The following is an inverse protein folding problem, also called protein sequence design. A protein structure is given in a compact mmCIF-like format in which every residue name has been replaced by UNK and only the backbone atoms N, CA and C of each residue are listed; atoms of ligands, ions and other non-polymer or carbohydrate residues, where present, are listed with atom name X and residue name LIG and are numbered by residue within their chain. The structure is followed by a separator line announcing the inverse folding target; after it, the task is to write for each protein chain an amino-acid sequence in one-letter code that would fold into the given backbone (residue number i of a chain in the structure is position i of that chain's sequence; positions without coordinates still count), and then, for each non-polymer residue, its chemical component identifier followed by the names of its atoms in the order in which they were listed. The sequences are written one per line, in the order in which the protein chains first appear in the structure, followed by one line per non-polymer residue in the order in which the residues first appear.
data_IF_981846867633
#
_entry.id   IF_981846867633
#
_cell.length_a   1.000
_cell.length_b   1.000
_cell.length_c   1.000
_cell.angle_alpha   90.00
_cell.angle_beta   90.00
_cell.angle_gamma   90.00
#
_symmetry.space_group_name_H-M   'P 1'
#
loop_
_entity.id
_entity.type
_entity.pdbx_description
1 polymer ?
#
# COMPACT_ATOMS: atom_id res chain seq x y z
N UNK A 1 -4.47 53.61 -33.74
CA UNK A 1 -3.13 53.13 -33.06
C UNK A 1 -3.80 53.00 -31.69
N UNK A 2 -4.21 53.43 -31.14
CA UNK A 2 -5.66 52.83 -29.63
C UNK A 2 -5.97 51.33 -29.89
N UNK A 3 -6.69 50.98 -30.41
CA UNK A 3 -7.49 50.04 -31.15
C UNK A 3 -6.48 48.70 -31.19
N UNK A 4 -5.04 49.00 -31.22
CA UNK A 4 -4.10 47.71 -31.57
C UNK A 4 -3.72 47.56 -30.17
N UNK A 5 -3.36 48.66 -29.47
CA UNK A 5 -2.77 48.49 -28.05
C UNK A 5 -4.24 47.95 -27.20
N UNK A 6 -5.23 48.21 -27.17
CA UNK A 6 -6.60 47.64 -26.70
C UNK A 6 -6.67 46.30 -26.86
N UNK A 7 -6.31 46.00 -28.50
CA UNK A 7 -6.38 44.14 -28.77
C UNK A 7 -5.17 43.99 -28.44
N UNK A 8 -3.83 44.32 -28.57
CA UNK A 8 -3.03 42.97 -27.57
C UNK A 8 -2.78 43.24 -26.35
N UNK A 9 -3.31 44.37 -25.39
CA UNK A 9 -3.24 44.11 -24.16
C UNK A 9 -4.67 43.23 -23.53
N UNK A 10 -5.65 42.92 -24.62
CA UNK A 10 -6.98 41.80 -24.18
C UNK A 10 -6.04 40.51 -24.47
N UNK A 11 -5.30 40.14 -25.67
CA UNK A 11 -4.66 39.09 -25.87
C UNK A 11 -3.54 38.85 -25.04
N UNK A 12 -2.87 39.51 -24.40
CA UNK A 12 -1.96 38.97 -23.32
C UNK A 12 -3.42 38.94 -22.56
N UNK A 13 -3.94 39.34 -21.86
CA UNK A 13 -4.69 38.93 -20.72
C UNK A 13 -5.07 37.63 -20.83
N UNK A 14 -5.42 37.01 -21.95
CA UNK A 14 -6.23 35.79 -22.51
C UNK A 14 -4.85 34.83 -22.44
N UNK A 15 -4.08 35.17 -22.73
CA UNK A 15 -2.36 34.17 -22.56
C UNK A 15 -2.05 34.40 -21.36
N UNK A 16 -2.14 34.90 -20.31
CA UNK A 16 -1.58 34.63 -19.40
C UNK A 16 -2.78 34.06 -18.66
N UNK A 17 -3.67 34.37 -18.82
CA UNK A 17 -5.30 33.32 -17.91
C UNK A 17 -5.23 32.22 -18.53
N UNK A 18 -4.76 31.63 -19.43
CA UNK A 18 -4.60 30.35 -20.17
C UNK A 18 -3.67 29.29 -19.65
N UNK A 19 -2.02 30.32 -19.36
CA UNK A 19 -1.03 29.43 -18.94
C UNK A 19 -1.38 29.37 -17.05
N UNK A 20 -1.55 30.15 -17.09
CA UNK A 20 -2.44 30.00 -15.39
C UNK A 20 -3.35 28.88 -15.52
N UNK A 21 -4.37 28.46 -16.13
CA UNK A 21 -4.38 27.18 -16.51
C UNK A 21 -4.42 26.06 -16.62
N UNK A 22 -3.28 26.20 -17.66
CA UNK A 22 -2.42 25.12 -18.06
C UNK A 22 -1.28 24.81 -16.81
N UNK A 23 -0.76 25.11 -16.10
CA UNK A 23 -0.11 25.38 -15.04
C UNK A 23 -0.68 24.68 -13.84
N UNK A 24 -2.13 24.98 -13.42
CA UNK A 24 -2.34 24.36 -12.42
C UNK A 24 -2.84 22.84 -12.77
N UNK A 25 -3.35 23.07 -13.77
CA UNK A 25 -4.39 21.72 -14.61
C UNK A 25 -2.66 20.43 -14.48
N UNK A 26 -1.78 20.82 -15.36
CA UNK A 26 -0.56 20.04 -14.56
C UNK A 26 0.02 19.54 -13.39
N UNK A 27 -0.37 20.90 -12.46
CA UNK A 27 0.25 19.94 -10.83
C UNK A 27 -0.75 19.18 -10.50
N UNK A 28 -2.34 19.58 -10.99
CA UNK A 28 -3.48 18.90 -10.49
C UNK A 28 -2.76 17.31 -11.16
N UNK A 29 -2.84 17.50 -12.04
CA UNK A 29 -2.42 15.71 -12.50
C UNK A 29 -1.64 15.43 -12.15
N UNK A 30 0.02 15.83 -11.91
CA UNK A 30 0.72 15.10 -11.45
C UNK A 30 0.47 14.64 -10.00
N UNK A 31 -0.06 15.59 -8.92
CA UNK A 31 -0.38 15.21 -7.67
C UNK A 31 -1.42 13.74 -7.65
N UNK A 32 -2.67 13.58 -8.58
CA UNK A 32 -3.27 12.74 -8.93
C UNK A 32 -2.43 11.54 -9.17
N UNK A 33 -1.61 11.51 -10.06
CA UNK A 33 -0.54 10.34 -10.59
C UNK A 33 0.20 9.85 -9.33
N UNK A 34 0.70 10.93 -8.70
CA UNK A 34 1.38 9.98 -7.64
C UNK A 34 0.34 9.75 -6.69
N UNK A 35 -0.52 9.95 -5.75
CA UNK A 35 -1.86 9.37 -5.00
C UNK A 35 -1.64 7.88 -5.89
N UNK A 36 -2.04 8.15 -6.95
CA UNK A 36 -2.59 6.65 -7.90
C UNK A 36 -1.46 5.28 -7.75
N UNK A 37 -0.26 5.89 -7.76
CA UNK A 37 0.87 5.13 -7.91
C UNK A 37 1.03 4.25 -6.52
N UNK A 38 0.72 5.15 -5.76
CA UNK A 38 0.78 4.79 -4.13
C UNK A 38 -0.42 3.60 -3.53
N UNK A 39 -1.59 3.91 -4.68
CA UNK A 39 -2.77 3.25 -3.84
C UNK A 39 -2.32 1.93 -4.97
N UNK A 40 -2.26 1.99 -6.22
CA UNK A 40 -1.40 0.55 -6.75
C UNK A 40 -0.53 0.15 -6.16
N UNK A 41 0.53 0.94 -5.21
CA UNK A 41 1.48 -0.30 -4.26
C UNK A 41 0.88 -0.89 -4.12
N UNK A 42 -0.11 -0.13 -2.76
CA UNK A 42 -0.77 -0.69 -1.86
C UNK A 42 -1.46 -2.07 -2.52
N UNK A 43 -2.28 -2.00 -3.44
CA UNK A 43 -3.28 -3.17 -3.37
C UNK A 43 -2.38 -3.84 -3.96
N UNK A 44 -1.09 -3.76 -4.76
CA UNK A 44 -0.33 -4.67 -5.49
C UNK A 44 0.29 -5.70 -3.83
N UNK A 45 0.68 -4.81 -3.21
CA UNK A 45 1.30 -5.46 -1.33
C UNK A 45 0.29 -6.70 -1.13
N UNK A 46 -0.99 -5.92 -0.64
CA UNK A 46 -1.81 -6.94 -0.28
C UNK A 46 -2.32 -8.09 -1.46
N UNK A 47 -2.41 -7.77 -2.78
CA UNK A 47 -2.90 -9.09 -3.68
C UNK A 47 -1.94 -9.95 -3.36
N UNK A 48 -0.50 -9.48 -3.69
CA UNK A 48 0.64 -10.91 -3.56
C UNK A 48 0.76 -11.40 -1.82
N UNK A 49 0.62 -10.68 -0.77
CA UNK A 49 0.46 -11.45 0.46
C UNK A 49 -1.01 -12.30 0.72
N UNK A 50 -1.71 -11.96 0.05
CA UNK A 50 -2.77 -12.80 -0.31
C UNK A 50 -2.79 -14.01 -0.75
N UNK A 51 -1.94 -13.62 -2.08
CA UNK A 51 -1.80 -14.76 -3.49
C UNK A 51 -0.85 -15.78 -2.42
N UNK A 52 0.27 -15.21 -1.95
CA UNK A 52 1.29 -16.24 -1.63
C UNK A 52 0.34 -17.13 0.47
N UNK A 53 -0.27 -16.49 1.17
CA UNK A 53 -1.22 -17.32 1.71
C UNK A 53 -1.82 -18.30 1.79
N UNK A 54 -2.68 -18.05 0.39
CA UNK A 54 -3.59 -19.30 -0.43
C UNK A 54 -2.61 -20.46 -0.23
N UNK A 55 -1.82 -20.76 -0.43
CA UNK A 55 -0.90 -21.52 -1.43
C UNK A 55 0.34 -21.89 0.14
N UNK A 56 0.16 -21.12 1.46
CA UNK A 56 0.75 -21.27 1.92
C UNK A 56 -0.20 -22.73 3.34
N UNK A 57 0.66 -23.57 3.77
CA UNK A 57 0.15 -24.61 4.70
C UNK A 57 0.11 -24.15 6.11
N UNK A 58 0.67 -23.16 6.43
CA UNK A 58 0.14 -22.67 8.48
C UNK A 58 1.26 -21.86 8.14
N UNK A 59 0.76 -20.63 9.14
CA UNK A 59 1.93 -19.18 9.92
C UNK A 59 2.80 -19.72 10.40
N UNK A 60 3.92 -19.35 10.25
CA UNK A 60 4.60 -19.93 11.43
C UNK A 60 5.00 -18.94 12.30
N UNK A 61 5.13 -17.74 12.05
CA UNK A 61 5.43 -16.41 12.93
C UNK A 61 3.98 -15.47 12.41
N UNK A 62 3.93 -14.27 13.47
CA UNK A 62 3.01 -13.25 12.95
C UNK A 62 3.61 -12.08 14.35
N UNK A 63 3.72 -10.74 13.66
CA UNK A 63 3.81 -9.66 14.62
C UNK A 63 2.59 -9.56 14.95
N UNK A 64 2.65 -8.87 16.50
CA UNK A 64 1.46 -8.24 17.05
C UNK A 64 0.52 -7.37 16.18
N UNK A 65 -1.12 -7.20 16.48
CA UNK A 65 -2.11 -6.64 15.81
C UNK A 65 -2.00 -5.10 15.73
N UNK A 66 -0.97 -4.63 16.61
CA UNK A 66 -0.76 -2.96 17.14
C UNK A 66 0.45 -3.10 16.61
N UNK A 67 0.91 -3.77 15.56
CA UNK A 67 2.70 -3.14 15.17
C UNK A 67 1.93 -2.31 13.66
N UNK A 68 2.10 -1.54 13.63
CA UNK A 68 2.19 -0.80 12.46
C UNK A 68 3.38 -1.06 11.48
N UNK A 69 4.40 -1.67 11.62
CA UNK A 69 5.74 -2.37 10.79
C UNK A 69 5.91 -4.00 11.27
N UNK A 70 4.31 -4.21 10.98
CA UNK A 70 4.40 -5.74 10.48
C UNK A 70 5.11 -6.47 10.17
N UNK A 71 5.20 -7.91 10.44
CA UNK A 71 5.65 -8.97 9.88
C UNK A 71 5.03 -10.38 10.04
N UNK A 72 4.96 -10.97 8.72
CA UNK A 72 4.81 -12.30 8.64
C UNK A 72 5.45 -13.27 8.08
N UNK A 73 5.52 -14.65 8.34
CA UNK A 73 5.94 -15.60 8.19
C UNK A 73 5.38 -16.84 7.75
N UNK A 74 4.70 -17.34 6.98
CA UNK A 74 4.10 -18.96 6.42
C UNK A 74 5.43 -19.77 5.70
N UNK A 75 4.69 -21.47 6.00
CA UNK A 75 5.57 -22.02 5.38
C UNK A 75 4.24 -22.50 4.28
N UNK A 76 5.08 -22.80 2.98
CA UNK A 76 4.56 -23.27 1.53
C UNK A 76 4.23 -24.76 1.49
N UNK A 77 3.51 -25.33 1.09
CA UNK A 77 3.59 -26.86 1.04
C UNK A 77 4.70 -27.38 0.62
N UNK A 78 5.88 -26.77 -0.22
CA UNK A 78 7.55 -27.17 -0.47
C UNK A 78 8.00 -26.90 0.46
N UNK A 79 7.85 -26.58 1.79
CA UNK A 79 8.20 -26.60 2.68
C UNK A 79 9.61 -25.28 3.34
N UNK A 80 8.97 -24.13 2.33
CA UNK A 80 10.10 -23.10 1.79
C UNK A 80 9.03 -22.38 3.13
N UNK A 81 9.86 -21.43 3.84
CA UNK A 81 9.10 -20.35 4.57
C UNK A 81 9.02 -19.13 3.97
N UNK A 82 8.16 -18.29 3.59
CA UNK A 82 8.02 -17.03 2.86
C UNK A 82 8.08 -16.24 3.84
N UNK A 83 8.42 -14.96 3.78
CA UNK A 83 8.45 -13.80 4.60
C UNK A 83 8.30 -12.37 3.89
N UNK A 84 7.64 -11.61 4.96
CA UNK A 84 7.16 -10.11 4.61
C UNK A 84 7.77 -9.27 5.62
N UNK A 85 8.30 -8.45 5.91
CA UNK A 85 8.94 -7.71 6.71
C UNK A 85 8.43 -6.14 6.76
N UNK A 86 7.64 -4.98 6.89
CA UNK A 86 7.67 -3.92 7.04
C UNK A 86 8.64 -2.94 7.99
N UNK A 87 9.11 -1.86 6.99
CA UNK A 87 10.22 -1.47 7.50
C UNK A 87 9.77 0.23 7.82
N UNK A 88 9.75 0.62 9.03
CA UNK A 88 8.99 2.28 9.06
C UNK A 88 9.71 3.42 9.40
N UNK A 89 11.05 2.87 8.92
CA UNK A 89 12.12 3.75 8.73
C UNK A 89 12.26 4.03 7.23
N UNK A 90 11.96 3.68 6.31
CA UNK A 90 12.50 3.22 5.15
C UNK A 90 10.78 3.50 4.00
N UNK A 91 9.62 2.86 4.44
CA UNK A 91 8.47 3.02 4.44
C UNK A 91 8.51 2.11 3.36
N UNK A 92 9.46 0.49 3.29
CA UNK A 92 9.30 -0.34 2.34
C UNK A 92 8.47 -1.70 3.04
N UNK A 93 8.05 -2.35 2.14
CA UNK A 93 7.63 -3.69 2.52
C UNK A 93 8.66 -4.55 1.68
N UNK A 94 9.58 -5.31 2.56
CA UNK A 94 10.67 -6.39 2.13
C UNK A 94 9.64 -7.85 2.07
N UNK A 95 10.42 -8.70 0.89
CA UNK A 95 9.77 -10.31 0.73
C UNK A 95 10.43 -10.94 0.60
N UNK A 96 11.14 -12.53 0.62
CA UNK A 96 11.77 -13.38 0.38
C UNK A 96 11.09 -14.48 1.14
N UNK A 97 12.32 -15.86 0.52
CA UNK A 97 12.36 -17.07 0.91
C UNK A 97 13.46 -16.76 2.19
N UNK A 98 12.70 -17.51 3.64
CA UNK A 98 13.83 -17.52 4.86
C UNK A 98 13.96 -16.21 5.29
N UNK A 99 14.02 -15.29 4.62
CA UNK A 99 14.43 -13.34 5.21
C UNK A 99 13.45 -12.81 3.95
N UNK A 100 13.06 -11.13 4.48
CA UNK A 100 12.14 -10.65 3.82
C UNK A 100 13.43 -9.46 3.51
N UNK A 101 14.05 -9.70 1.98
CA UNK A 101 15.58 -9.39 1.74
C UNK A 101 15.41 -8.27 0.40
N UNK A 102 14.01 -8.56 -0.21
CA UNK A 102 14.01 -8.32 -2.01
C UNK A 102 12.38 -6.88 -1.62
N UNK A 103 12.76 -5.89 -2.31
CA UNK A 103 11.37 -5.19 -2.40
C UNK A 103 10.41 -5.39 -3.07
N UNK A 104 9.39 -5.37 -2.53
CA UNK A 104 8.24 -5.38 -2.74
C UNK A 104 7.49 -4.66 -3.31
N UNK A 105 7.45 -3.50 -2.43
CA UNK A 105 6.67 -2.10 -2.19
C UNK A 105 7.66 -1.25 -1.76
N UNK A 106 7.46 0.17 -2.26
CA UNK A 106 7.83 1.38 -1.68
C UNK A 106 6.74 2.02 -0.83
N UNK A 107 6.94 3.25 0.07
CA UNK A 107 6.11 4.50 0.14
C UNK A 107 4.74 2.93 0.38
N UNK A 108 5.02 2.75 1.83
CA UNK A 108 3.64 1.58 2.31
C UNK A 108 4.24 2.63 3.66
N UNK A 109 2.72 3.35 3.98
CA UNK A 109 2.94 3.79 5.35
C UNK A 109 3.05 2.87 6.87
N UNK A 110 2.09 2.09 6.77
CA UNK A 110 2.07 1.02 8.05
C UNK A 110 1.22 -0.24 7.01
N UNK A 111 2.15 -1.56 7.33
CA UNK A 111 1.65 -2.66 7.07
C UNK A 111 1.17 -3.65 8.59
N UNK A 112 0.00 -4.16 9.08
CA UNK A 112 -0.39 -4.80 9.91
C UNK A 112 -0.98 -5.77 9.39
N UNK A 113 -0.72 -6.82 10.02
CA UNK A 113 -1.09 -8.39 10.19
C UNK A 113 -1.81 -8.30 11.17
N UNK A 114 -3.53 -9.55 11.05
CA UNK A 114 -3.85 -9.85 12.86
C UNK A 114 -4.30 -11.14 12.19
N UNK A 115 -3.65 -11.72 12.81
CA UNK A 115 -4.19 -13.59 13.09
C UNK A 115 -5.37 -13.94 13.91
N UNK A 116 -6.35 -14.74 13.00
CA UNK A 116 -7.45 -15.53 13.83
C UNK A 116 -7.88 -16.88 13.56
N UNK A 117 -8.91 -17.49 14.24
CA UNK A 117 -9.15 -19.01 14.63
C UNK A 117 -9.83 -18.97 13.50
N UNK A 118 -10.30 -20.51 12.92
CA UNK A 118 -11.41 -20.76 11.71
C UNK A 118 -12.32 -19.19 11.61
N UNK A 119 -13.29 -19.35 12.99
CA UNK A 119 -14.19 -18.10 12.76
C UNK A 119 -13.97 -16.96 12.20
N UNK A 120 -12.53 -16.49 12.14
CA UNK A 120 -12.65 -15.38 11.42
C UNK A 120 -12.64 -13.86 12.67
N UNK A 121 -12.76 -14.22 13.79
CA UNK A 121 -12.66 -13.39 14.80
C UNK A 121 -12.31 -12.82 16.15
N UNK A 122 -11.87 -14.49 16.47
CA UNK A 122 -11.08 -14.84 17.63
C UNK A 122 -9.86 -14.30 17.30
N UNK A 123 -9.33 -13.93 17.89
CA UNK A 123 -7.27 -13.88 17.89
C UNK A 123 -6.84 -14.49 18.53
N UNK A 124 -5.57 -15.62 17.37
CA UNK A 124 -5.05 -16.28 17.92
C UNK A 124 -4.01 -15.81 18.54
N UNK A 125 -3.75 -16.67 19.48
CA UNK A 125 -2.86 -16.73 20.93
C UNK A 125 -1.47 -16.99 20.28
N UNK A 126 -1.55 -18.03 19.07
CA UNK A 126 -0.26 -18.50 18.77
C UNK A 126 -0.33 -18.76 17.48
N UNK A 127 0.74 -18.17 16.59
CA UNK A 127 0.84 -18.50 15.13
C UNK A 127 0.26 -19.82 14.24
N UNK A 128 0.83 -21.24 15.05
CA UNK A 128 0.22 -21.84 14.53
C UNK A 128 -1.68 -22.76 14.42
N UNK A 129 -2.01 -21.60 15.89
CA UNK A 129 -3.54 -21.37 15.52
C UNK A 129 -4.36 -20.58 14.91
N UNK A 130 -3.63 -19.88 13.98
CA UNK A 130 -3.58 -19.02 12.58
C UNK A 130 -4.44 -19.38 11.66
N UNK A 131 -5.67 -19.67 11.27
CA UNK A 131 -6.67 -20.26 10.54
C UNK A 131 -7.12 -18.69 8.96
N UNK A 132 -7.43 -17.49 9.80
CA UNK A 132 -7.23 -16.13 8.70
C UNK A 132 -6.50 -15.24 9.30
N UNK A 133 -5.62 -15.12 7.85
CA UNK A 133 -5.34 -13.47 8.57
C UNK A 133 -5.86 -11.69 7.93
N UNK A 134 -6.12 -11.36 8.11
CA UNK A 134 -6.50 -9.69 8.03
C UNK A 134 -4.49 -8.87 8.04
N UNK A 135 -4.93 -8.45 6.47
CA UNK A 135 -3.70 -7.83 5.91
C UNK A 135 -4.45 -6.58 5.75
N UNK A 136 -3.90 -5.33 6.18
CA UNK A 136 -3.75 -3.83 6.00
C UNK A 136 -3.04 -3.03 6.04
N UNK A 137 -2.79 -2.82 4.70
CA UNK A 137 -1.90 -1.68 3.94
C UNK A 137 -2.48 -0.64 4.60
N UNK A 138 -1.75 0.72 4.78
CA UNK A 138 -1.90 1.59 4.58
C UNK A 138 -0.88 2.82 3.65
N UNK A 139 -1.26 3.56 2.91
CA UNK A 139 -0.33 4.52 2.40
C UNK A 139 -0.65 5.88 2.61
N UNK A 140 -0.01 6.59 2.60
CA UNK A 140 0.01 8.50 2.03
C UNK A 140 -0.23 8.68 1.06
N UNK A 141 -1.23 9.90 0.79
CA UNK A 141 -1.52 10.27 -0.27
C UNK A 141 -0.97 11.81 -0.36
N UNK A 142 0.18 11.78 -1.55
CA UNK A 142 0.87 13.60 -1.13
C UNK A 142 -0.27 14.41 -1.99
N UNK A 143 -1.11 14.07 -2.63
CA UNK A 143 -1.81 15.08 -2.91
C UNK A 143 -3.05 15.83 -2.31
N UNK A 144 -3.41 15.07 -0.65
CA UNK A 144 -4.02 15.63 0.45
C UNK A 144 -3.28 15.67 1.82
N UNK A 145 -3.53 16.98 2.46
CA UNK A 145 -3.02 16.74 3.48
C UNK A 145 -2.99 15.89 4.50
N UNK A 146 -2.61 15.03 5.34
CA UNK A 146 -2.70 14.17 6.05
C UNK A 146 -4.05 13.32 5.22
N UNK A 147 -3.97 12.85 4.18
CA UNK A 147 -4.62 11.56 3.02
C UNK A 147 -3.78 10.45 3.45
N UNK A 148 -4.21 9.62 4.20
CA UNK A 148 -4.26 8.24 4.09
C UNK A 148 -5.32 7.53 3.68
N UNK A 149 -4.88 6.03 2.85
CA UNK A 149 -5.45 5.36 2.71
C UNK A 149 -5.44 3.80 3.03
N UNK A 150 -6.60 3.25 3.99
CA UNK A 150 -6.12 1.56 4.34
C UNK A 150 -6.73 0.77 3.47
N UNK A 151 -6.23 0.07 2.70
CA UNK A 151 -6.71 -1.23 1.83
C UNK A 151 -6.36 -2.48 2.55
N UNK A 152 -7.53 -3.06 2.87
CA UNK A 152 -7.49 -4.17 3.86
C UNK A 152 -8.21 -5.48 3.04
N UNK A 153 -7.41 -6.90 3.62
CA UNK A 153 -8.05 -8.04 2.46
C UNK A 153 -8.12 -9.24 4.12
N UNK A 154 -8.49 -9.97 3.69
CA UNK A 154 -9.29 -11.36 4.37
C UNK A 154 -8.53 -12.43 3.85
N UNK A 155 -7.91 -13.26 4.24
CA UNK A 155 -7.43 -14.54 3.55
C UNK A 155 -7.44 -15.95 4.76
N UNK A 156 -8.20 -16.49 4.15
CA UNK A 156 -7.84 -18.34 5.02
C UNK A 156 -6.45 -18.74 4.53
N UNK A 157 -5.69 -19.26 5.39
CA UNK A 157 -4.99 -20.31 5.21
C UNK A 157 -5.55 -21.68 5.30
N UNK A 158 -5.10 -22.25 4.34
CA UNK A 158 -5.00 -23.77 3.89
C UNK A 158 -4.52 -24.82 4.96
N UNK A 159 -5.23 -24.75 6.56
CA UNK A 159 -4.71 -25.31 7.35
C UNK A 159 -5.71 -26.99 7.36
N UNK A 160 -4.75 -27.87 7.66
CA UNK A 160 -5.51 -29.22 7.63
C UNK A 160 -5.71 -29.34 8.67
#
# INVERSE_FOLDING_TARGET
MMEVTIASTMLATVLTSVMIVMRTGREAWEANQADFVRIQAGHATVRHIVREIRQAEGVTAISASTNNSGSLSVVTSAGVTLRWAHDNGTKRVLFGPGTADQLLAPDIESLNFAGFRADGTTAAANAGEVQCVRVTATVILPGRTNGTRSIRSWVWVRSW
#
